data_IF_363716980450
#
_entry.id   IF_363716980450
#
_cell.length_a   1.000
_cell.length_b   1.000
_cell.length_c   1.000
_cell.angle_alpha   90.00
_cell.angle_beta   90.00
_cell.angle_gamma   90.00
#
_symmetry.space_group_name_H-M   'P 1'
#
loop_
_entity.id
_entity.type
_entity.pdbx_description
1 polymer ?
#
# COMPACT_ATOMS: atom_id res chain seq x y z
N UNK A 1 -19.79 -23.89 1.61
CA UNK A 1 -18.46 -24.40 1.92
C UNK A 1 -17.33 -24.33 2.91
N UNK A 2 -18.00 -23.27 3.89
CA UNK A 2 -17.50 -22.76 4.95
C UNK A 2 -16.72 -24.08 5.92
N UNK A 3 -17.35 -25.48 6.00
CA UNK A 3 -16.52 -26.54 6.39
C UNK A 3 -15.33 -26.65 5.96
N UNK A 4 -15.25 -26.85 4.14
CA UNK A 4 -13.92 -27.76 3.79
C UNK A 4 -12.65 -25.89 4.36
N UNK A 5 -13.14 -24.88 4.27
CA UNK A 5 -12.14 -23.82 4.59
C UNK A 5 -12.24 -23.96 6.31
N UNK A 6 -12.88 -24.16 7.07
CA UNK A 6 -12.40 -24.39 8.29
C UNK A 6 -11.71 -26.10 8.54
N UNK A 7 -11.60 -27.27 7.76
CA UNK A 7 -10.91 -27.83 8.08
C UNK A 7 -9.32 -27.65 7.42
N UNK A 8 -9.36 -27.04 6.39
CA UNK A 8 -8.41 -26.05 5.80
C UNK A 8 -7.68 -25.19 6.67
N UNK A 9 -8.05 -24.61 7.38
CA UNK A 9 -7.66 -23.36 8.13
C UNK A 9 -6.82 -23.89 9.37
N UNK A 10 -7.75 -25.47 9.94
CA UNK A 10 -7.24 -25.91 11.36
C UNK A 10 -6.33 -26.77 10.78
N UNK A 11 -6.36 -26.95 9.60
CA UNK A 11 -4.74 -28.10 8.88
C UNK A 11 -3.58 -26.98 9.12
N UNK A 12 -3.72 -26.19 8.88
CA UNK A 12 -2.52 -25.18 8.20
C UNK A 12 -2.23 -24.25 9.54
N UNK A 13 -3.02 -23.86 10.76
CA UNK A 13 -2.87 -24.06 12.13
C UNK A 13 -2.33 -24.84 12.44
N UNK A 14 -2.56 -26.52 12.75
CA UNK A 14 -1.40 -26.91 13.63
C UNK A 14 -0.33 -27.20 12.58
N UNK A 15 0.17 -27.35 11.28
CA UNK A 15 0.95 -27.48 10.48
C UNK A 15 1.94 -26.11 11.14
N UNK A 16 1.58 -24.99 10.87
CA UNK A 16 1.88 -23.78 12.10
C UNK A 16 2.29 -23.51 13.37
N UNK A 17 2.13 -24.94 14.32
CA UNK A 17 2.48 -25.61 15.60
C UNK A 17 3.52 -26.78 15.11
N UNK A 18 4.04 -27.00 13.76
CA UNK A 18 4.67 -27.89 13.74
C UNK A 18 4.75 -29.41 13.61
N UNK A 19 3.14 -29.62 13.57
CA UNK A 19 2.51 -31.15 13.43
C UNK A 19 2.66 -31.26 11.77
N UNK A 20 3.20 -31.55 11.28
CA UNK A 20 3.16 -31.84 9.38
C UNK A 20 2.54 -32.72 9.41
N UNK A 21 2.41 -33.80 9.77
CA UNK A 21 1.33 -34.81 9.24
C UNK A 21 0.04 -34.68 9.76
N UNK A 22 -0.40 -33.55 10.24
CA UNK A 22 -1.65 -33.50 10.24
C UNK A 22 -2.70 -33.91 9.57
N UNK A 23 -3.87 -34.55 9.68
CA UNK A 23 -4.98 -34.97 9.41
C UNK A 23 -6.34 -35.01 10.07
N UNK A 24 -7.20 -34.33 9.63
CA UNK A 24 -8.66 -34.71 9.62
C UNK A 24 -9.55 -35.22 9.47
N UNK A 25 -9.61 -36.49 10.29
CA UNK A 25 -9.77 -37.57 9.89
C UNK A 25 -11.89 -37.61 9.76
N UNK A 26 -12.15 -37.19 10.25
CA UNK A 26 -13.68 -36.80 10.40
C UNK A 26 -14.18 -35.43 10.38
N UNK A 27 -15.28 -34.74 10.51
CA UNK A 27 -15.72 -34.01 10.47
C UNK A 27 -17.25 -34.44 10.28
N UNK A 28 -18.41 -33.89 11.62
CA UNK A 28 -19.51 -34.11 12.01
C UNK A 28 -20.37 -32.88 12.34
N UNK A 29 -21.70 -32.19 12.15
CA UNK A 29 -22.16 -31.62 12.34
C UNK A 29 -23.68 -32.23 12.88
N UNK A 30 -23.95 -31.67 14.19
CA UNK A 30 -25.02 -32.05 15.05
C UNK A 30 -26.21 -31.29 15.32
N UNK A 31 -27.25 -31.14 15.00
CA UNK A 31 -28.19 -30.17 15.44
C UNK A 31 -28.66 -30.11 16.53
N UNK A 32 -27.75 -29.31 17.62
CA UNK A 32 -28.35 -28.89 19.43
C UNK A 32 -29.39 -28.31 19.26
N UNK A 33 -30.51 -28.41 20.44
CA UNK A 33 -31.66 -27.97 20.27
C UNK A 33 -31.44 -26.31 20.43
N UNK A 34 -32.56 -25.90 19.44
CA UNK A 34 -32.62 -24.21 19.42
C UNK A 34 -31.65 -23.93 18.40
N UNK A 35 -31.71 -24.86 17.31
CA UNK A 35 -31.13 -24.30 15.69
C UNK A 35 -29.71 -23.83 15.77
N UNK A 36 -29.11 -24.39 16.70
CA UNK A 36 -27.59 -24.40 16.43
C UNK A 36 -26.63 -25.47 16.00
N UNK A 37 -25.65 -25.44 15.48
CA UNK A 37 -25.45 -26.39 14.39
C UNK A 37 -23.85 -26.80 14.85
N UNK A 38 -23.79 -27.95 16.06
CA UNK A 38 -22.60 -28.03 16.58
C UNK A 38 -21.49 -28.94 15.94
N UNK A 39 -20.22 -28.21 15.18
CA UNK A 39 -19.15 -29.12 14.39
C UNK A 39 -18.28 -29.69 15.25
N UNK A 40 -18.20 -30.93 14.96
CA UNK A 40 -17.08 -32.22 15.77
C UNK A 40 -15.69 -31.95 14.30
N UNK A 41 -14.98 -31.60 14.69
CA UNK A 41 -13.56 -32.07 14.19
C UNK A 41 -12.86 -33.29 14.84
N UNK A 42 -12.51 -34.55 14.00
CA UNK A 42 -11.80 -35.25 14.86
C UNK A 42 -10.12 -35.10 14.05
N UNK A 43 -8.90 -34.40 14.85
CA UNK A 43 -8.13 -34.07 14.41
C UNK A 43 -6.86 -35.04 14.96
N UNK A 44 -6.09 -36.18 13.82
CA UNK A 44 -4.56 -37.01 14.09
C UNK A 44 -4.04 -35.85 14.04
N UNK A 45 -2.95 -35.01 15.15
CA UNK A 45 -2.19 -34.55 14.51
C UNK A 45 -0.84 -34.36 14.71
N UNK A 46 -0.58 -36.13 14.57
CA UNK A 46 0.84 -36.55 14.36
C UNK A 46 2.08 -35.88 15.09
N UNK A 47 3.25 -36.37 15.26
CA UNK A 47 4.31 -35.62 15.98
C UNK A 47 4.72 -34.16 15.45
N UNK A 48 5.44 -33.59 16.21
CA UNK A 48 6.36 -32.23 15.84
C UNK A 48 6.97 -32.28 14.74
N UNK A 49 8.00 -31.37 13.86
CA UNK A 49 8.82 -31.43 13.23
C UNK A 49 9.29 -30.46 13.50
N UNK A 50 10.69 -30.69 13.51
CA UNK A 50 12.46 -29.23 14.00
C UNK A 50 12.56 -28.85 12.14
N UNK A 51 12.76 -28.08 11.65
CA UNK A 51 13.38 -27.64 10.57
C UNK A 51 15.19 -27.89 11.15
N UNK A 52 15.49 -29.13 10.57
CA UNK A 52 17.11 -29.07 11.30
C UNK A 52 18.08 -28.47 10.04
N UNK A 53 17.79 -28.66 8.85
CA UNK A 53 18.85 -27.71 8.53
C UNK A 53 17.94 -26.78 6.95
N UNK A 54 18.62 -25.79 6.79
CA UNK A 54 18.07 -24.94 5.66
C UNK A 54 19.47 -24.97 4.78
N UNK A 55 19.22 -25.08 3.17
CA UNK A 55 20.20 -24.72 2.26
C UNK A 55 19.22 -24.24 0.92
N UNK A 56 20.25 -23.48 0.44
CA UNK A 56 20.48 -22.92 -0.72
C UNK A 56 21.01 -23.64 -2.49
N UNK A 57 20.58 -24.14 -3.29
CA UNK A 57 21.08 -25.11 -4.05
C UNK A 57 20.79 -23.76 -5.45
N UNK A 58 21.87 -23.37 -6.36
CA UNK A 58 21.65 -22.02 -7.13
C UNK A 58 22.59 -22.62 -8.38
N UNK A 59 22.10 -22.63 -9.79
CA UNK A 59 22.26 -23.03 -10.80
C UNK A 59 23.12 -22.20 -10.97
N UNK A 60 24.82 -23.06 -11.83
CA UNK A 60 26.01 -21.92 -11.80
C UNK A 60 25.45 -21.01 -12.83
N UNK A 61 24.65 -20.85 -13.59
CA UNK A 61 24.15 -19.49 -14.79
C UNK A 61 23.98 -18.15 -13.50
N UNK A 62 23.76 -18.22 -12.66
CA UNK A 62 23.64 -17.18 -11.54
C UNK A 62 24.91 -17.04 -10.81
N UNK A 63 25.23 -15.83 -10.01
CA UNK A 63 25.68 -15.78 -8.89
C UNK A 63 25.34 -16.09 -7.36
N UNK A 64 26.10 -16.86 -7.08
CA UNK A 64 25.86 -17.40 -5.46
C UNK A 64 25.61 -16.36 -4.95
N UNK A 65 26.45 -15.49 -4.81
CA UNK A 65 26.60 -13.97 -3.54
C UNK A 65 25.77 -13.69 -3.73
N UNK A 66 24.73 -13.47 -4.97
CA UNK A 66 22.94 -12.82 -4.61
C UNK A 66 22.50 -13.37 -3.33
N UNK A 67 22.44 -14.73 -3.40
CA UNK A 67 21.40 -15.19 -2.21
C UNK A 67 22.27 -15.75 -0.93
N UNK A 68 23.39 -14.80 -0.64
CA UNK A 68 24.05 -14.93 0.17
C UNK A 68 23.34 -14.19 1.58
N UNK A 69 22.33 -13.70 1.26
CA UNK A 69 21.25 -12.84 2.52
C UNK A 69 20.43 -13.81 3.08
N UNK A 70 20.37 -14.55 2.50
CA UNK A 70 19.17 -15.87 2.98
C UNK A 70 19.86 -16.66 4.09
N UNK A 71 21.00 -16.89 4.05
CA UNK A 71 21.66 -17.24 5.25
C UNK A 71 21.59 -16.80 6.96
N UNK A 72 21.09 -15.57 6.65
CA UNK A 72 20.47 -14.89 8.38
C UNK A 72 19.33 -15.27 8.62
N UNK A 73 18.26 -15.17 7.85
CA UNK A 73 17.29 -15.69 8.01
C UNK A 73 17.11 -17.42 8.22
N UNK A 74 18.27 -18.30 7.31
CA UNK A 74 18.33 -19.55 8.04
C UNK A 74 18.67 -19.43 9.48
N UNK A 75 19.53 -19.01 9.74
CA UNK A 75 20.12 -19.44 10.98
C UNK A 75 19.47 -19.14 12.46
N UNK A 76 18.47 -17.75 11.94
CA UNK A 76 17.06 -17.26 12.92
C UNK A 76 15.71 -18.30 12.81
N UNK A 77 15.48 -19.52 11.61
CA UNK A 77 14.58 -20.33 11.39
C UNK A 77 15.43 -21.92 11.66
N UNK A 78 16.60 -22.52 11.75
CA UNK A 78 17.29 -23.38 11.83
C UNK A 78 16.65 -23.97 13.52
N UNK A 79 16.47 -25.09 13.62
CA UNK A 79 15.73 -25.39 15.14
C UNK A 79 15.16 -25.14 15.53
N UNK A 80 13.91 -24.40 14.44
CA UNK A 80 12.46 -24.25 15.64
C UNK A 80 11.46 -25.19 14.49
N UNK A 81 10.58 -25.16 15.05
CA UNK A 81 9.35 -26.05 14.75
C UNK A 81 9.00 -25.76 13.62
N UNK A 82 8.57 -26.78 12.52
CA UNK A 82 8.32 -26.38 11.18
C UNK A 82 6.92 -25.13 11.01
N UNK A 83 6.76 -24.61 9.99
CA UNK A 83 5.80 -23.77 9.86
C UNK A 83 5.68 -23.10 8.27
N UNK A 84 4.52 -23.57 7.23
CA UNK A 84 4.46 -22.85 6.11
C UNK A 84 4.78 -22.16 6.23
N UNK A 85 4.72 -20.96 7.03
CA UNK A 85 4.86 -19.61 7.26
C UNK A 85 5.87 -19.20 7.33
N UNK A 86 7.09 -19.97 7.79
CA UNK A 86 8.36 -19.56 7.78
C UNK A 86 8.93 -20.14 6.14
N UNK A 87 8.46 -21.01 5.88
CA UNK A 87 8.52 -21.26 4.49
C UNK A 87 8.54 -19.94 3.47
N UNK A 88 6.91 -19.81 3.46
CA UNK A 88 6.37 -18.44 2.73
C UNK A 88 7.72 -17.69 3.02
N UNK A 89 7.68 -17.10 3.99
CA UNK A 89 8.93 -15.73 4.55
C UNK A 89 9.99 -15.99 3.54
N UNK A 90 10.94 -16.91 3.74
CA UNK A 90 12.25 -17.50 2.86
C UNK A 90 11.79 -17.53 1.33
N UNK A 91 10.79 -18.00 0.66
CA UNK A 91 10.46 -17.88 -0.90
C UNK A 91 10.23 -16.04 -1.17
N UNK A 92 9.22 -14.85 0.12
CA UNK A 92 9.22 -14.24 -0.42
C UNK A 92 10.20 -13.24 -0.50
N UNK A 93 11.65 -13.57 0.47
CA UNK A 93 12.85 -12.89 0.45
C UNK A 93 14.09 -13.54 -0.98
N UNK A 94 13.16 -14.54 -1.46
CA UNK A 94 14.24 -14.98 -2.35
C UNK A 94 13.57 -14.62 -3.69
N UNK A 95 12.42 -13.96 -3.49
CA UNK A 95 11.32 -13.65 -4.47
C UNK A 95 12.19 -11.59 -4.70
N UNK A 96 12.23 -11.20 -3.55
CA UNK A 96 13.02 -10.39 -3.69
C UNK A 96 14.29 -9.71 -4.30
N UNK A 97 15.09 -11.31 -3.94
CA UNK A 97 16.31 -10.94 -4.30
C UNK A 97 16.52 -11.40 -6.14
N UNK A 98 15.54 -12.42 -6.44
CA UNK A 98 15.97 -12.32 -7.40
C UNK A 98 15.32 -11.10 -8.47
N UNK A 99 14.43 -10.22 -8.12
CA UNK A 99 13.52 -9.19 -8.66
C UNK A 99 14.78 -7.83 -8.23
N UNK A 100 15.15 -8.28 -7.15
CA UNK A 100 16.29 -6.95 -7.11
C UNK A 100 17.61 -6.71 -8.10
N UNK A 101 17.75 -8.33 -8.45
CA UNK A 101 18.98 -8.42 -9.11
C UNK A 101 18.69 -8.69 -10.76
N UNK A 102 17.17 -8.22 -11.14
CA UNK A 102 16.83 -8.38 -11.91
C UNK A 102 16.93 -10.14 -13.08
N UNK A 103 16.78 -10.75 -12.09
CA UNK A 103 17.41 -12.29 -12.74
C UNK A 103 16.38 -12.37 -13.77
N UNK A 104 16.39 -12.52 -14.79
CA UNK A 104 15.59 -13.34 -15.96
C UNK A 104 15.21 -14.71 -15.75
N UNK A 105 14.51 -15.41 -16.00
CA UNK A 105 14.38 -16.53 -16.04
C UNK A 105 14.74 -17.45 -14.83
N UNK A 106 14.84 -16.96 -13.81
CA UNK A 106 15.14 -17.66 -12.79
C UNK A 106 13.84 -18.24 -12.42
N UNK A 107 13.81 -19.48 -12.12
CA UNK A 107 12.49 -20.72 -11.01
C UNK A 107 12.89 -20.65 -10.24
N UNK A 108 12.50 -21.10 -8.73
CA UNK A 108 12.98 -21.67 -7.85
C UNK A 108 11.66 -22.59 -6.97
N UNK A 109 11.92 -23.44 -6.29
CA UNK A 109 11.39 -24.86 -5.57
C UNK A 109 11.61 -25.14 -4.17
N UNK A 110 10.96 -25.08 -3.46
CA UNK A 110 11.43 -25.88 -2.32
C UNK A 110 11.19 -27.34 -2.37
N UNK A 111 12.41 -28.23 -2.01
CA UNK A 111 12.15 -29.52 -1.40
C UNK A 111 12.29 -29.19 0.27
N UNK A 112 11.23 -30.45 0.54
CA UNK A 112 10.82 -30.52 2.23
C UNK A 112 11.35 -31.96 2.36
N UNK A 113 12.91 -32.57 2.61
CA UNK A 113 13.32 -33.68 3.05
C UNK A 113 12.79 -34.16 4.69
N UNK A 114 11.76 -35.24 4.18
CA UNK A 114 11.52 -36.04 5.90
C UNK A 114 12.01 -36.13 6.60
N UNK A 115 12.24 -36.53 7.69
CA UNK A 115 12.83 -37.55 8.43
C UNK A 115 12.42 -37.73 9.79
N UNK A 116 12.73 -38.41 10.89
CA UNK A 116 12.42 -38.65 12.64
C UNK A 116 12.56 -37.43 12.87
N UNK A 117 10.95 -36.57 13.11
CA UNK A 117 10.80 -35.72 13.66
C UNK A 117 11.30 -34.47 13.26
N UNK A 118 12.34 -34.31 12.00
CA UNK A 118 12.93 -33.81 11.44
C UNK A 118 12.65 -33.41 9.95
N UNK A 119 12.90 -32.24 9.52
CA UNK A 119 12.73 -31.57 7.88
C UNK A 119 13.50 -30.79 7.61
N UNK A 120 14.19 -31.37 6.63
CA UNK A 120 15.40 -30.03 6.07
C UNK A 120 14.67 -29.94 4.80
N UNK A 121 15.14 -28.36 4.65
CA UNK A 121 14.92 -27.70 3.42
C UNK A 121 15.60 -27.02 2.37
N UNK A 122 15.61 -27.48 0.34
CA UNK A 122 16.66 -27.04 0.32
C UNK A 122 15.43 -26.14 -1.00
N UNK A 123 15.98 -25.11 -1.27
CA UNK A 123 16.00 -24.00 -2.14
C UNK A 123 16.31 -24.12 -3.33
N UNK A 124 15.86 -24.80 -4.11
CA UNK A 124 16.36 -24.91 -5.42
C UNK A 124 16.29 -23.99 -6.41
N UNK A 125 16.98 -22.91 -7.26
CA UNK A 125 16.96 -21.56 -8.08
C UNK A 125 17.72 -22.21 -8.97
N UNK A 126 16.74 -22.32 -10.57
CA UNK A 126 17.40 -22.76 -11.74
C UNK A 126 17.01 -21.52 -12.54
N UNK A 127 17.64 -22.08 -13.70
CA UNK A 127 17.10 -21.16 -14.90
C UNK A 127 16.06 -21.98 -15.61
N UNK A 128 14.95 -21.36 -15.38
CA UNK A 128 13.99 -21.63 -16.40
C UNK A 128 13.62 -21.90 -17.86
N UNK A 129 12.96 -22.79 -18.27
CA UNK A 129 13.14 -22.17 -19.94
C UNK A 129 12.68 -20.66 -20.11
N UNK A 130 13.21 -20.18 -21.34
CA UNK A 130 13.26 -19.26 -22.05
C UNK A 130 12.24 -18.94 -22.84
N UNK A 131 10.85 -18.68 -22.42
CA UNK A 131 9.63 -18.26 -21.89
C UNK A 131 9.51 -17.02 -22.09
N UNK A 132 9.12 -16.33 -23.66
CA UNK A 132 8.45 -15.39 -23.73
C UNK A 132 7.30 -15.31 -24.07
N UNK A 133 6.59 -13.59 -23.63
CA UNK A 133 5.51 -13.11 -23.72
C UNK A 133 4.53 -12.64 -25.41
N UNK A 134 3.71 -13.70 -25.79
CA UNK A 134 3.81 -12.99 -27.37
C UNK A 134 3.05 -12.16 -27.47
N UNK A 135 2.11 -12.44 -26.19
CA UNK A 135 0.68 -11.62 -26.42
C UNK A 135 -0.06 -11.39 -24.89
N UNK A 136 -0.69 -10.33 -24.71
CA UNK A 136 -1.42 -9.97 -23.42
C UNK A 136 -2.72 -9.30 -23.87
N UNK A 137 -4.24 -10.36 -23.82
CA UNK A 137 -5.12 -9.73 -23.71
C UNK A 137 -6.20 -9.35 -22.84
N UNK A 138 -6.42 -8.32 -22.49
CA UNK A 138 -7.42 -7.96 -21.78
C UNK A 138 -9.01 -8.04 -21.95
N UNK A 139 -9.66 -8.67 -20.82
CA UNK A 139 -11.43 -9.25 -21.43
C UNK A 139 -11.88 -8.17 -20.06
N UNK A 140 -12.57 -7.59 -19.84
CA UNK A 140 -13.63 -7.88 -19.43
C UNK A 140 -13.73 -6.41 -18.97
N UNK A 141 -13.03 -5.64 -19.73
CA UNK A 141 -13.30 -3.62 -19.25
C UNK A 141 -14.19 -2.89 -20.41
N UNK A 142 -15.55 -3.34 -19.71
CA UNK A 142 -16.16 -2.70 -20.92
C UNK A 142 -16.69 -0.97 -20.36
N UNK A 143 -15.94 -0.50 -19.26
CA UNK A 143 -16.04 0.94 -19.23
C UNK A 143 -14.06 1.04 -18.82
N UNK A 144 -13.76 0.84 -18.39
CA UNK A 144 -12.33 1.12 -18.34
C UNK A 144 -11.28 0.98 -19.37
N UNK A 145 -10.72 2.07 -20.25
CA UNK A 145 -9.65 1.81 -21.44
C UNK A 145 -8.43 1.12 -20.98
N UNK A 146 -8.74 0.34 -22.29
CA UNK A 146 -7.50 -0.52 -21.76
C UNK A 146 -5.96 -0.26 -21.32
N UNK A 147 -5.53 1.14 -21.84
CA UNK A 147 -4.39 1.44 -21.43
C UNK A 147 -4.32 1.80 -19.58
N UNK A 148 -5.39 1.68 -19.30
CA UNK A 148 -5.24 2.17 -17.67
C UNK A 148 -4.96 0.19 -17.07
N UNK A 149 -5.29 -0.70 -17.54
CA UNK A 149 -4.43 -1.93 -17.03
C UNK A 149 -3.59 -2.31 -17.70
N UNK A 150 -3.19 -1.83 -19.18
CA UNK A 150 -1.80 -2.13 -19.31
C UNK A 150 -0.74 -1.28 -19.06
N UNK A 151 -0.88 -0.08 -17.95
CA UNK A 151 0.05 1.06 -17.50
C UNK A 151 0.20 0.28 -15.69
N UNK A 152 -0.47 -0.92 -15.59
CA UNK A 152 -0.09 -1.50 -14.18
C UNK A 152 0.44 -3.21 -14.38
N UNK A 153 1.31 -3.35 -16.17
CA UNK A 153 2.12 -4.65 -15.98
C UNK A 153 3.36 -4.08 -15.95
N UNK A 154 3.87 -5.19 -15.29
CA UNK A 154 5.28 -5.64 -15.34
C UNK A 154 5.92 -6.34 -16.03
N UNK A 155 5.07 -7.18 -17.19
CA UNK A 155 5.56 -7.57 -18.59
C UNK A 155 4.61 -6.86 -19.70
N UNK A 156 5.72 -6.78 -20.41
CA UNK A 156 4.87 -6.34 -21.60
C UNK A 156 4.74 -7.81 -22.73
N UNK A 157 4.61 -7.32 -23.85
CA UNK A 157 4.89 -8.25 -25.20
C UNK A 157 6.40 -8.50 -25.65
N UNK A 158 6.74 -9.51 -25.88
CA UNK A 158 8.26 -9.66 -26.16
C UNK A 158 8.82 -10.11 -24.40
N UNK A 159 8.24 -9.69 -23.74
CA UNK A 159 9.33 -9.47 -22.14
C UNK A 159 9.34 -10.88 -21.91
N UNK A 160 10.19 -11.36 -21.04
CA UNK A 160 10.33 -12.94 -20.39
C UNK A 160 9.01 -13.17 -19.53
N UNK A 161 8.30 -14.45 -19.56
CA UNK A 161 7.46 -15.13 -18.78
C UNK A 161 7.96 -15.17 -17.63
N UNK A 162 7.54 -14.68 -16.20
CA UNK A 162 7.64 -15.50 -14.61
C UNK A 162 6.53 -15.24 -14.33
N UNK A 163 6.39 -16.02 -13.53
CA UNK A 163 5.28 -15.63 -13.07
C UNK A 163 5.16 -14.96 -11.95
N UNK A 164 5.97 -14.15 -11.24
CA UNK A 164 6.44 -13.42 -10.70
C UNK A 164 6.12 -12.00 -10.96
N UNK A 165 5.86 -11.75 -12.34
CA UNK A 165 6.02 -10.39 -13.05
C UNK A 165 4.85 -10.36 -13.35
N UNK A 166 3.98 -11.60 -13.42
CA UNK A 166 2.59 -11.79 -13.87
C UNK A 166 1.95 -11.86 -12.47
N UNK A 167 2.13 -12.04 -11.38
CA UNK A 167 1.86 -11.67 -10.25
C UNK A 167 1.74 -10.52 -9.60
N UNK A 168 2.76 -9.64 -10.18
CA UNK A 168 2.98 -8.35 -9.60
C UNK A 168 1.62 -7.01 -9.83
N UNK A 169 1.76 -7.54 -11.87
CA UNK A 169 1.03 -6.78 -12.69
C UNK A 169 -0.56 -7.33 -11.77
N UNK A 170 -1.22 -8.38 -11.57
CA UNK A 170 -2.37 -8.39 -11.55
C UNK A 170 -2.74 -7.73 -9.90
N UNK A 171 -1.86 -7.51 -9.24
CA UNK A 171 -1.43 -6.74 -7.29
C UNK A 171 -1.79 -5.32 -8.25
N UNK A 172 -1.23 -5.35 -8.75
CA UNK A 172 -0.75 -3.59 -9.39
C UNK A 172 -2.54 -3.31 -9.98
N UNK A 173 -2.74 -4.06 -10.60
CA UNK A 173 -4.33 -3.50 -11.34
C UNK A 173 -5.21 -3.59 -9.86
N UNK A 174 -5.14 -4.96 -8.86
CA UNK A 174 -5.90 -5.16 -7.98
C UNK A 174 -5.93 -3.67 -6.75
N UNK A 175 -4.72 -3.10 -6.86
CA UNK A 175 -4.58 -1.92 -5.71
C UNK A 175 -5.32 -0.71 -6.44
N UNK A 176 -5.66 -0.52 -7.53
CA UNK A 176 -6.38 0.47 -8.38
C UNK A 176 -7.91 0.70 -7.94
N UNK A 177 -8.41 -1.02 -7.09
CA UNK A 177 -9.19 -0.57 -6.84
C UNK A 177 -10.66 -0.64 -7.71
N UNK A 178 -10.56 -0.69 -8.69
CA UNK A 178 -11.41 -0.68 -10.25
C UNK A 178 -11.59 -1.47 -10.38
N UNK A 179 -11.50 -2.84 -10.41
CA UNK A 179 -11.75 -4.70 -10.13
C UNK A 179 -12.12 -5.04 -9.19
N UNK A 180 -13.47 -5.79 -9.36
CA UNK A 180 -13.44 -6.59 -7.89
C UNK A 180 -12.97 -7.89 -8.05
N UNK A 181 -12.53 -8.51 -9.23
CA UNK A 181 -11.76 -9.79 -9.55
C UNK A 181 -10.61 -9.01 -11.03
N UNK A 182 -9.58 -9.77 -10.70
CA UNK A 182 -8.75 -9.97 -11.82
C UNK A 182 -8.19 -11.03 -11.58
N UNK A 183 -8.13 -11.82 -13.32
CA UNK A 183 -7.46 -13.59 -13.06
C UNK A 183 -7.01 -13.32 -13.76
N UNK A 184 -5.79 -14.72 -14.18
CA UNK A 184 -5.05 -15.08 -15.45
C UNK A 184 -5.51 -16.01 -15.74
N UNK A 185 -5.43 -16.30 -17.18
CA UNK A 185 -5.08 -17.37 -17.67
C UNK A 185 -3.83 -17.53 -18.71
N UNK A 186 -3.02 -18.60 -18.62
CA UNK A 186 -1.58 -18.14 -19.42
C UNK A 186 -1.84 -19.34 -19.92
N UNK A 187 -1.44 -19.74 -21.52
CA UNK A 187 -1.67 -20.74 -22.51
C UNK A 187 -0.90 -20.74 -23.20
N UNK A 188 0.21 -21.65 -24.08
CA UNK A 188 1.35 -21.52 -24.99
C UNK A 188 0.37 -20.75 -26.34
N UNK A 189 1.67 -20.17 -26.96
CA UNK A 189 1.33 -19.03 -27.33
C UNK A 189 1.82 -19.58 -28.99
N UNK A 190 2.24 -19.31 -30.27
CA UNK A 190 2.37 -19.87 -31.52
C UNK A 190 3.31 -20.87 -31.40
N UNK A 191 4.45 -20.71 -30.29
CA UNK A 191 5.22 -21.68 -30.36
C UNK A 191 5.75 -21.96 -28.97
N UNK A 192 6.61 -23.25 -28.52
CA UNK A 192 6.46 -23.95 -27.38
C UNK A 192 7.77 -22.95 -26.31
N UNK A 193 8.38 -21.87 -27.01
CA UNK A 193 8.72 -20.81 -26.04
C UNK A 193 7.85 -19.51 -26.21
N UNK A 194 6.95 -19.10 -26.68
CA UNK A 194 5.79 -17.83 -26.09
C UNK A 194 4.53 -18.68 -25.64
N UNK A 195 4.30 -18.18 -24.47
CA UNK A 195 3.04 -17.76 -24.17
C UNK A 195 2.13 -16.48 -24.50
N UNK A 196 0.86 -17.00 -24.27
CA UNK A 196 -0.72 -15.88 -24.38
C UNK A 196 -1.09 -15.49 -22.86
N UNK A 197 -1.30 -14.53 -22.70
CA UNK A 197 -1.66 -14.11 -21.01
C UNK A 197 -2.98 -13.61 -21.63
N UNK A 198 -4.39 -14.20 -21.13
CA UNK A 198 -5.26 -13.36 -20.81
C UNK A 198 -5.50 -13.08 -19.83
N UNK A 199 -5.82 -11.82 -19.05
CA UNK A 199 -6.02 -11.35 -18.41
C UNK A 199 -7.99 -10.59 -18.26
N UNK A 200 -8.60 -11.26 -17.83
CA UNK A 200 -9.67 -11.46 -17.03
C UNK A 200 -10.22 -10.23 -16.08
N UNK A 201 -10.48 -9.68 -16.20
CA UNK A 201 -11.40 -8.41 -15.64
C UNK A 201 -12.95 -8.18 -15.08
N UNK A 202 -13.13 -8.09 -13.88
CA UNK A 202 -14.70 -7.89 -13.72
C UNK A 202 -14.63 -6.96 -12.97
N UNK A 203 -15.13 -5.82 -13.67
CA UNK A 203 -15.49 -3.77 -13.06
C UNK A 203 -16.45 -3.90 -12.09
N UNK A 204 -16.02 -3.35 -11.39
CA UNK A 204 -17.10 -2.65 -9.87
C UNK A 204 -17.13 -1.30 -10.03
N UNK A 205 -18.00 -0.80 -9.18
CA UNK A 205 -18.29 0.25 -8.99
C UNK A 205 -17.33 1.12 -7.98
N UNK A 206 -16.88 2.45 -8.97
CA UNK A 206 -15.76 3.19 -8.42
C UNK A 206 -15.75 4.29 -8.05
N UNK A 207 -17.30 4.55 -7.81
CA UNK A 207 -17.55 5.91 -7.35
C UNK A 207 -18.45 5.97 -6.22
N UNK A 208 -17.97 7.15 -5.26
CA UNK A 208 -18.09 6.99 -3.74
C UNK A 208 -18.66 8.05 -3.52
N UNK A 209 -19.90 7.81 -2.80
CA UNK A 209 -20.70 9.42 -2.26
C UNK A 209 -20.81 9.10 -0.70
N UNK A 210 -20.58 10.17 0.33
CA UNK A 210 -21.05 9.24 1.53
C UNK A 210 -21.17 11.31 2.11
N UNK A 211 -21.90 10.97 2.96
CA UNK A 211 -22.38 12.28 3.41
C UNK A 211 -22.49 11.83 5.30
N UNK A 212 -22.35 12.81 6.32
CA UNK A 212 -22.45 12.49 7.81
C UNK A 212 -22.67 13.84 8.47
N UNK A 213 -23.59 13.34 9.39
CA UNK A 213 -23.90 14.88 10.07
C UNK A 213 -23.55 14.53 11.79
N UNK A 214 -23.44 15.20 12.44
CA UNK A 214 -22.54 14.81 14.16
C UNK A 214 -22.83 16.23 14.76
N UNK A 215 -22.99 15.96 16.14
CA UNK A 215 -23.61 16.95 16.93
C UNK A 215 -22.17 16.74 18.44
N UNK A 216 -21.46 17.19 18.47
CA UNK A 216 -20.48 17.93 19.06
C UNK A 216 -20.45 19.13 20.42
N UNK A 217 -19.09 19.26 21.17
CA UNK A 217 -19.21 20.13 22.06
C UNK A 217 -19.63 22.17 21.22
N UNK A 218 -18.67 21.67 20.04
CA UNK A 218 -18.88 22.70 19.03
C UNK A 218 -19.76 22.90 18.27
N UNK A 219 -21.40 22.73 18.44
CA UNK A 219 -22.26 22.72 17.88
C UNK A 219 -22.46 21.32 16.62
N UNK A 220 -23.19 21.16 15.58
CA UNK A 220 -23.49 20.66 14.65
C UNK A 220 -22.96 20.51 13.56
N UNK A 221 -22.13 19.63 13.14
CA UNK A 221 -21.39 19.13 11.79
C UNK A 221 -22.18 18.77 11.00
N UNK A 222 -21.70 18.85 9.54
CA UNK A 222 -21.60 18.05 8.20
C UNK A 222 -20.68 18.02 7.06
N UNK A 223 -20.59 16.78 6.60
CA UNK A 223 -19.58 16.55 5.83
C UNK A 223 -19.95 15.66 4.83
N UNK A 224 -19.84 16.15 3.34
CA UNK A 224 -20.17 15.74 2.13
C UNK A 224 -18.90 15.12 1.30
N UNK A 225 -18.91 13.48 1.11
CA UNK A 225 -17.65 13.35 -0.05
C UNK A 225 -17.89 12.50 -0.96
N UNK A 226 -17.60 13.50 -2.48
CA UNK A 226 -17.74 12.31 -3.79
C UNK A 226 -16.58 11.89 -4.30
N UNK A 227 -16.63 10.88 -4.34
CA UNK A 227 -15.27 10.31 -5.14
C UNK A 227 -15.42 9.77 -6.16
N UNK A 228 -14.60 9.48 -7.38
CA UNK A 228 -14.51 8.84 -8.58
C UNK A 228 -12.68 8.74 -8.86
N UNK A 229 -12.49 6.73 -8.38
CA UNK A 229 -11.09 6.37 -8.71
C UNK A 229 -11.23 6.01 -10.44
N UNK A 230 -12.10 5.92 -10.82
CA UNK A 230 -12.28 5.50 -12.27
C UNK A 230 -12.66 6.78 -13.33
N UNK A 231 -12.39 7.86 -13.21
CA UNK A 231 -13.11 8.86 -13.93
C UNK A 231 -13.00 8.58 -15.53
N UNK A 232 -14.47 8.52 -16.30
CA UNK A 232 -14.49 8.97 -17.91
C UNK A 232 -13.63 7.20 -18.16
N UNK A 233 -13.39 6.41 -17.18
CA UNK A 233 -12.76 5.40 -17.39
C UNK A 233 -11.18 5.07 -18.04
N UNK A 234 -10.79 6.39 -17.44
CA UNK A 234 -9.52 6.69 -17.57
C UNK A 234 -8.14 6.40 -16.17
N UNK A 235 -8.95 5.34 -15.61
CA UNK A 235 -7.98 5.49 -13.88
C UNK A 235 -7.92 6.69 -13.31
N UNK A 236 -8.43 7.67 -13.84
CA UNK A 236 -7.88 8.93 -12.65
C UNK A 236 -9.16 8.86 -11.75
N UNK A 237 -8.24 9.74 -10.81
CA UNK A 237 -9.33 9.98 -9.55
C UNK A 237 -9.60 11.42 -9.18
N UNK A 238 -10.94 11.44 -9.18
CA UNK A 238 -11.71 12.81 -8.98
C UNK A 238 -11.86 13.12 -7.17
N UNK A 239 -11.88 13.52 -6.34
CA UNK A 239 -12.57 13.93 -4.82
C UNK A 239 -12.95 15.19 -4.86
N UNK A 240 -14.24 15.49 -4.28
CA UNK A 240 -14.81 16.90 -3.71
C UNK A 240 -15.16 16.46 -2.13
N UNK A 241 -14.24 17.11 -1.51
CA UNK A 241 -15.03 16.81 -0.08
C UNK A 241 -15.56 18.27 0.34
N UNK A 242 -16.27 18.22 1.48
CA UNK A 242 -16.90 19.63 1.90
C UNK A 242 -17.29 19.11 2.93
N UNK A 243 -17.07 20.30 3.89
CA UNK A 243 -16.95 20.06 5.47
C UNK A 243 -18.02 21.34 5.72
N UNK A 244 -18.79 21.35 6.80
CA UNK A 244 -19.20 22.39 7.52
C UNK A 244 -19.34 22.15 9.04
N UNK A 245 -19.11 23.21 9.77
CA UNK A 245 -19.60 22.89 11.10
C UNK A 245 -20.08 24.77 11.73
N UNK A 246 -20.55 24.77 12.60
CA UNK A 246 -20.13 26.63 13.28
C UNK A 246 -19.39 27.17 12.98
N UNK A 247 -17.78 26.50 12.98
CA UNK A 247 -16.89 27.47 13.27
C UNK A 247 -16.21 27.60 12.10
N UNK A 248 -16.51 26.54 10.94
CA UNK A 248 -15.51 25.97 10.03
C UNK A 248 -16.66 25.77 8.74
N UNK A 249 -16.36 26.31 7.57
CA UNK A 249 -16.82 25.85 6.33
C UNK A 249 -15.70 25.27 5.52
N UNK A 250 -15.15 24.21 4.72
CA UNK A 250 -13.90 23.23 4.27
C UNK A 250 -14.53 23.19 2.75
N UNK A 251 -14.06 23.30 1.85
CA UNK A 251 -14.09 22.86 1.03
C UNK A 251 -12.93 22.21 0.00
N UNK A 252 -12.58 21.04 -0.48
CA UNK A 252 -11.46 20.25 -1.19
C UNK A 252 -11.98 19.79 -2.48
N UNK A 253 -10.91 19.98 -3.46
CA UNK A 253 -11.20 19.44 -4.83
C UNK A 253 -9.96 18.85 -4.58
N UNK A 254 -9.52 17.60 -5.34
CA UNK A 254 -8.51 16.72 -5.89
C UNK A 254 -9.03 16.14 -7.30
N UNK A 255 -7.87 16.40 -8.21
CA UNK A 255 -7.65 15.54 -9.18
C UNK A 255 -6.23 14.54 -9.57
N UNK A 256 -6.65 13.60 -9.99
CA UNK A 256 -5.12 12.48 -9.67
C UNK A 256 -5.11 12.03 -10.99
N UNK A 257 -4.05 12.13 -11.78
CA UNK A 257 -3.90 10.90 -13.34
C UNK A 257 -2.16 10.29 -12.02
N UNK A 258 -2.37 9.26 -12.20
CA UNK A 258 -1.51 8.21 -11.57
C UNK A 258 -0.93 7.90 -12.83
N UNK A 259 -0.68 7.75 -13.93
CA UNK A 259 0.03 7.55 -15.01
C UNK A 259 -0.21 8.67 -16.07
N UNK A 260 -0.15 9.99 -15.89
CA UNK A 260 -0.04 10.90 -17.03
C UNK A 260 0.76 10.90 -18.00
N UNK A 261 1.71 10.06 -18.31
CA UNK A 261 2.89 10.18 -19.30
C UNK A 261 3.55 8.38 -19.35
N UNK A 262 3.69 7.96 -20.31
CA UNK A 262 4.24 6.42 -20.84
C UNK A 262 5.59 5.93 -19.68
N UNK A 263 5.95 7.07 -18.62
CA UNK A 263 6.87 7.03 -17.71
C UNK A 263 6.19 6.22 -16.41
N UNK A 264 4.86 6.18 -16.28
CA UNK A 264 3.92 6.04 -15.02
C UNK A 264 4.13 7.37 -14.17
N UNK A 265 4.17 8.77 -14.55
CA UNK A 265 4.60 9.75 -13.27
C UNK A 265 3.43 10.10 -13.21
N UNK A 266 2.92 10.19 -11.92
CA UNK A 266 1.55 10.53 -11.73
C UNK A 266 1.22 12.72 -11.64
N UNK A 267 0.48 12.82 -12.18
CA UNK A 267 -0.19 14.25 -11.80
C UNK A 267 -1.22 14.35 -11.02
N UNK A 268 -1.11 15.82 -9.96
CA UNK A 268 -2.01 15.97 -9.32
C UNK A 268 -2.61 17.24 -9.02
N UNK A 269 -3.59 17.75 -9.43
CA UNK A 269 -4.00 19.20 -8.89
C UNK A 269 -5.07 19.29 -7.81
N UNK A 270 -4.75 20.05 -7.02
CA UNK A 270 -5.87 20.48 -5.65
C UNK A 270 -6.48 21.59 -5.98
N UNK A 271 -7.19 21.99 -5.12
CA UNK A 271 -8.14 23.37 -4.73
C UNK A 271 -8.46 23.03 -3.27
N UNK A 272 -8.10 24.27 -2.65
CA UNK A 272 -8.68 24.24 -1.40
C UNK A 272 -9.41 25.76 -0.52
N UNK A 273 -10.17 25.27 -0.13
CA UNK A 273 -11.00 26.73 0.61
C UNK A 273 -11.78 26.80 1.92
N UNK A 274 -10.95 27.04 2.95
CA UNK A 274 -11.35 26.88 4.24
C UNK A 274 -11.57 28.12 4.58
N UNK A 275 -12.90 28.37 5.68
CA UNK A 275 -13.05 29.70 6.44
C UNK A 275 -13.24 29.14 8.20
N UNK A 276 -12.05 29.73 8.80
CA UNK A 276 -12.83 29.04 10.36
C UNK A 276 -13.00 30.73 10.31
N UNK A 277 -14.22 30.69 11.19
CA UNK A 277 -15.07 31.74 12.13
C UNK A 277 -14.76 31.38 13.69
N UNK A 278 -14.07 31.87 14.22
CA UNK A 278 -13.85 31.55 15.77
C UNK A 278 -14.06 32.82 16.57
N UNK A 279 -15.21 33.01 16.88
CA UNK A 279 -16.08 34.32 17.40
C UNK A 279 -15.28 34.65 19.23
N UNK A 280 -15.56 33.16 19.77
CA UNK A 280 -14.80 33.25 20.87
C UNK A 280 -13.42 33.30 21.18
N UNK A 281 -12.49 33.45 19.99
CA UNK A 281 -11.35 33.79 19.79
C UNK A 281 -10.99 34.96 19.55
N UNK A 282 -11.87 35.44 18.67
CA UNK A 282 -11.56 36.96 18.12
C UNK A 282 -11.38 36.99 16.79
N UNK A 283 -11.31 36.22 16.30
CA UNK A 283 -10.66 36.25 14.85
C UNK A 283 -11.43 35.26 13.56
N UNK A 284 -11.38 35.68 12.24
CA UNK A 284 -11.84 34.78 11.34
C UNK A 284 -10.83 34.52 9.92
N UNK A 285 -10.77 33.31 9.75
CA UNK A 285 -9.58 33.03 8.77
C UNK A 285 -9.97 32.28 7.42
N UNK A 286 -9.46 32.96 6.33
CA UNK A 286 -10.15 32.56 5.12
C UNK A 286 -8.60 32.43 4.14
N UNK A 287 -8.51 30.82 4.02
CA UNK A 287 -7.30 29.92 3.48
C UNK A 287 -7.81 29.99 2.11
N UNK A 288 -7.87 30.13 0.88
CA UNK A 288 -7.54 29.87 -0.29
C UNK A 288 -6.30 29.20 -0.74
N UNK A 289 -6.62 28.02 -1.50
CA UNK A 289 -5.10 27.56 -2.29
C UNK A 289 -5.48 26.19 -3.74
N UNK A 290 -4.32 26.76 -4.31
CA UNK A 290 -4.41 26.00 -5.21
C UNK A 290 -3.31 25.11 -5.93
N UNK A 291 -2.87 24.36 -5.96
CA UNK A 291 -1.46 23.74 -6.37
C UNK A 291 -1.37 22.24 -7.57
N UNK A 292 -0.18 22.21 -8.00
CA UNK A 292 0.27 21.08 -8.61
C UNK A 292 0.96 20.26 -8.28
N UNK A 293 1.37 19.16 -8.72
CA UNK A 293 1.95 18.04 -7.88
C UNK A 293 2.19 16.92 -9.18
N UNK A 294 3.43 16.26 -9.20
CA UNK A 294 4.07 15.16 -10.12
C UNK A 294 4.78 14.10 -8.79
N UNK A 295 5.08 13.01 -8.82
CA UNK A 295 5.49 11.91 -8.47
C UNK A 295 5.96 10.76 -9.30
N UNK A 296 7.21 10.58 -9.23
CA UNK A 296 7.74 8.94 -10.06
C UNK A 296 8.76 8.81 -9.18
N UNK A 297 9.15 7.48 -9.59
CA UNK A 297 9.98 6.86 -9.14
C UNK A 297 11.62 7.23 -9.69
N UNK A 298 12.17 7.32 -8.91
CA UNK A 298 13.20 8.11 -9.25
C UNK A 298 14.85 6.89 -9.34
N UNK A 299 14.38 5.95 -8.41
CA UNK A 299 15.52 4.51 -8.36
C UNK A 299 14.18 3.58 -7.80
N UNK A 300 14.61 2.36 -8.00
CA UNK A 300 13.90 1.52 -7.65
C UNK A 300 13.26 1.46 -5.85
N UNK A 301 12.51 1.48 -5.75
CA UNK A 301 11.35 1.74 -4.40
C UNK A 301 11.15 3.03 -3.69
N UNK A 302 12.18 3.93 -4.26
CA UNK A 302 12.60 5.95 -4.29
C UNK A 302 11.53 6.65 -4.89
N UNK A 303 10.56 7.02 -4.44
CA UNK A 303 9.74 7.66 -4.69
C UNK A 303 9.81 9.12 -4.47
N UNK A 304 9.87 9.94 -5.59
CA UNK A 304 10.10 11.39 -5.62
C UNK A 304 8.88 11.88 -6.13
N UNK A 305 8.30 12.85 -4.90
CA UNK A 305 7.08 13.71 -5.55
C UNK A 305 7.89 15.49 -5.45
N UNK A 306 7.15 16.40 -6.17
CA UNK A 306 7.40 17.55 -6.53
C UNK A 306 6.33 18.38 -6.35
N UNK A 307 6.10 19.81 -6.14
CA UNK A 307 4.71 20.44 -6.35
C UNK A 307 5.34 21.46 -5.95
N UNK A 308 4.17 22.26 -6.42
CA UNK A 308 4.03 23.77 -6.35
C UNK A 308 2.53 24.03 -6.00
N UNK A 309 2.71 25.40 -5.43
CA UNK A 309 1.25 25.82 -4.77
C UNK A 309 1.44 27.26 -4.16
N UNK A 310 -0.06 27.69 -5.01
CA UNK A 310 -0.17 29.27 -4.72
C UNK A 310 -1.29 29.68 -3.41
N UNK A 311 -1.45 30.61 -2.12
CA UNK A 311 -2.23 30.47 -1.25
C UNK A 311 -2.49 31.92 -0.99
N UNK A 312 -3.72 32.68 -0.51
CA UNK A 312 -3.95 33.40 -0.16
C UNK A 312 -4.75 33.50 1.16
N UNK A 313 -4.37 34.01 2.22
CA UNK A 313 -5.15 33.86 3.41
C UNK A 313 -4.64 35.19 3.90
N UNK A 314 -5.93 35.47 4.80
CA UNK A 314 -6.94 36.45 5.09
C UNK A 314 -7.54 36.50 6.15
N UNK A 315 -6.20 37.30 7.76
CA UNK A 315 -6.94 36.75 8.96
C UNK A 315 -7.17 38.08 9.47
N UNK A 316 -8.68 37.89 9.99
CA UNK A 316 -8.83 38.97 10.37
C UNK A 316 -9.48 38.97 12.20
N UNK A 317 -8.99 39.97 12.47
CA UNK A 317 -9.39 40.15 14.04
C UNK A 317 -10.43 40.84 14.56
N UNK A 318 -11.14 40.68 16.03
CA UNK A 318 -12.56 41.62 16.58
C UNK A 318 -11.42 42.21 17.72
N UNK A 319 -12.48 42.84 18.46
CA UNK A 319 -11.84 43.08 20.07
C UNK A 319 -11.00 42.31 21.10
N UNK A 320 -12.03 41.20 20.78
CA UNK A 320 -12.32 40.04 21.67
C UNK A 320 -10.62 38.95 21.64
N UNK A 321 -9.83 39.61 20.51
CA UNK A 321 -8.81 38.85 20.00
C UNK A 321 -7.53 38.98 20.79
N UNK A 322 -6.73 37.71 21.19
CA UNK A 322 -5.32 38.58 22.03
C UNK A 322 -4.87 39.40 21.33
N UNK A 323 -3.79 40.09 21.79
CA UNK A 323 -2.55 40.93 21.06
C UNK A 323 -1.74 39.98 20.16
N UNK A 324 -1.16 38.54 20.43
CA UNK A 324 -0.79 38.08 19.10
C UNK A 324 -1.44 37.80 18.35
N UNK A 325 -2.64 37.31 17.94
CA UNK A 325 -3.24 37.48 17.15
C UNK A 325 -4.03 38.84 16.69
N UNK A 326 -4.23 39.68 17.09
CA UNK A 326 -4.11 41.13 16.44
C UNK A 326 -3.06 41.62 15.75
N UNK A 327 -1.57 40.88 16.23
CA UNK A 327 -0.51 41.36 15.33
C UNK A 327 -0.13 40.38 13.56
N UNK A 328 -1.16 39.36 14.08
CA UNK A 328 -1.23 38.39 12.77
C UNK A 328 -2.07 38.59 11.61
N UNK A 329 -2.97 39.98 12.17
CA UNK A 329 -3.74 39.99 11.23
C UNK A 329 -3.36 40.31 10.01
N UNK A 330 -4.21 40.30 8.90
CA UNK A 330 -3.93 40.97 7.84
C UNK A 330 -3.86 40.02 6.59
N UNK A 331 -3.43 40.42 4.95
CA UNK A 331 -4.05 39.40 3.87
C UNK A 331 -2.48 39.10 3.44
N UNK A 332 -2.20 38.21 2.98
CA UNK A 332 -0.45 37.03 2.62
C UNK A 332 -1.26 36.02 1.87
N UNK A 333 -0.15 36.57 1.00
CA UNK A 333 0.06 35.20 0.19
C UNK A 333 1.29 34.72 -0.07
N UNK A 334 1.49 33.34 -0.72
CA UNK A 334 2.38 32.77 -0.60
C UNK A 334 2.54 31.86 -1.76
N UNK A 335 3.57 31.92 -2.52
CA UNK A 335 4.21 30.38 -3.66
C UNK A 335 4.99 29.41 -2.83
N UNK A 336 4.49 28.63 -3.16
CA UNK A 336 5.69 27.35 -2.03
C UNK A 336 6.13 26.16 -2.78
N UNK A 337 6.96 25.99 -2.90
CA UNK A 337 7.68 25.03 -3.55
C UNK A 337 7.52 23.77 -2.30
N UNK A 338 7.67 22.37 -3.07
CA UNK A 338 7.76 21.60 -2.10
C UNK A 338 8.14 20.40 -2.58
N UNK A 339 9.03 19.00 -2.15
CA UNK A 339 10.18 18.34 -2.45
C UNK A 339 9.95 17.43 -1.42
N UNK A 340 9.84 16.22 -1.76
CA UNK A 340 9.79 14.73 -1.04
C UNK A 340 10.42 13.33 -1.27
N UNK A 341 10.78 12.35 -0.95
CA UNK A 341 11.03 11.41 -0.87
C UNK A 341 10.49 10.15 -0.08
N UNK A 342 10.14 9.23 -0.91
CA UNK A 342 9.30 8.23 0.19
C UNK A 342 10.11 6.96 -0.85
N UNK A 343 10.40 6.06 0.46
CA UNK A 343 11.16 4.91 0.34
C UNK A 343 9.65 3.28 0.65
N UNK A 344 9.65 2.45 0.03
CA UNK A 344 8.17 1.57 0.31
C UNK A 344 9.10 0.52 0.11
N UNK A 345 9.23 -0.47 1.13
CA UNK A 345 10.10 -1.77 1.62
C UNK A 345 8.81 -2.71 2.11
N UNK A 346 7.66 -2.12 2.27
CA UNK A 346 6.90 -3.29 2.74
C UNK A 346 7.01 -4.94 1.52
N UNK A 347 6.26 -5.62 2.27
CA UNK A 347 5.90 -7.15 1.23
C UNK A 347 5.01 -6.83 0.53
N UNK A 348 3.90 -5.91 1.16
CA UNK A 348 2.99 -5.93 0.21
C UNK A 348 2.26 -4.40 0.84
N UNK A 349 0.97 -3.99 -0.47
CA UNK A 349 1.02 -2.43 -0.38
C UNK A 349 -0.43 -2.82 0.46
N UNK A 350 -1.12 -3.29 0.46
CA UNK A 350 -2.43 -3.75 1.26
C UNK A 350 -2.61 -4.55 2.50
N UNK A 351 -2.50 -4.39 3.78
CA UNK A 351 -2.25 -5.39 4.82
C UNK A 351 -1.12 -5.63 5.16
N UNK A 352 0.38 -4.75 4.88
CA UNK A 352 1.70 -5.43 5.28
C UNK A 352 1.57 -6.01 6.26
N UNK A 353 2.45 -7.49 6.12
CA UNK A 353 3.12 -7.83 7.49
C UNK A 353 4.73 -7.69 7.88
N UNK A 354 5.03 -7.22 6.99
CA UNK A 354 6.63 -7.16 7.29
C UNK A 354 7.39 -5.84 6.72
N UNK A 355 8.35 -5.62 6.46
CA UNK A 355 8.33 -4.53 5.98
C UNK A 355 8.45 -3.29 6.74
N UNK A 356 8.44 -1.89 6.07
CA UNK A 356 8.45 -0.10 6.60
C UNK A 356 8.34 0.26 5.05
N UNK A 357 7.84 1.59 5.61
CA UNK A 357 7.56 2.79 4.52
C UNK A 357 7.99 3.90 5.29
N UNK A 358 8.90 4.53 4.75
CA UNK A 358 9.76 5.88 5.36
C UNK A 358 9.07 6.94 4.56
N UNK A 359 8.80 8.34 4.14
CA UNK A 359 9.05 9.28 3.68
C UNK A 359 9.68 10.82 4.63
N UNK A 360 9.96 11.25 3.65
CA UNK A 360 10.37 13.22 4.08
C UNK A 360 9.94 13.65 3.13
N UNK A 361 9.20 14.85 3.42
CA UNK A 361 8.78 15.86 2.65
C UNK A 361 9.50 17.65 3.18
N UNK A 362 9.94 18.32 2.27
CA UNK A 362 10.14 19.43 2.62
C UNK A 362 9.30 20.81 2.06
N UNK A 363 9.11 22.06 2.72
CA UNK A 363 8.24 22.96 2.07
C UNK A 363 8.87 24.27 2.24
N UNK A 364 9.29 24.99 1.07
CA UNK A 364 10.07 25.83 0.76
C UNK A 364 9.15 27.32 0.32
N UNK A 365 9.32 28.35 1.09
CA UNK A 365 8.73 29.77 0.23
C UNK A 365 9.61 29.78 -0.61
N UNK A 366 8.79 30.42 -2.09
CA UNK A 366 9.51 30.74 -3.37
C UNK A 366 9.27 32.31 -3.31
N UNK A 367 7.79 32.33 -2.83
CA UNK A 367 7.30 34.11 -2.71
C UNK A 367 6.69 33.61 -1.46
N UNK A 368 6.44 34.67 -0.51
CA UNK A 368 5.60 34.79 1.10
C UNK A 368 5.74 35.95 1.88
N UNK A 369 4.66 36.65 1.88
CA UNK A 369 4.71 37.93 2.78
C UNK A 369 5.45 37.56 4.47
N UNK A 370 5.26 35.98 4.43
CA UNK A 370 5.68 35.45 5.98
C UNK A 370 6.22 34.29 5.64
N UNK A 371 7.74 33.79 5.50
CA UNK A 371 8.58 32.95 4.70
C UNK A 371 8.52 32.12 5.93
N UNK A 372 7.82 30.61 5.50
CA UNK A 372 9.14 29.71 6.94
C UNK A 372 8.93 28.18 5.95
N UNK A 373 9.89 27.99 7.07
CA UNK A 373 10.30 26.18 6.52
C UNK A 373 9.51 25.09 6.94
N UNK A 374 9.19 24.15 6.39
CA UNK A 374 7.82 23.38 6.58
C UNK A 374 8.73 21.77 6.70
N UNK A 375 9.00 20.98 7.95
CA UNK A 375 9.28 19.50 7.27
C UNK A 375 8.56 18.25 8.11
N UNK A 376 8.32 17.52 7.04
CA UNK A 376 7.64 16.10 7.70
C UNK A 376 8.36 14.93 7.84
N UNK A 377 8.47 14.19 8.75
CA UNK A 377 8.70 13.03 8.39
C UNK A 377 8.24 11.98 8.97
N UNK A 378 7.64 10.71 8.45
CA UNK A 378 6.95 9.71 8.40
C UNK A 378 7.66 8.21 8.28
N UNK A 379 7.65 7.68 9.16
CA UNK A 379 7.92 6.11 9.21
C UNK A 379 6.71 5.45 9.79
N UNK A 380 6.54 4.02 9.04
CA UNK A 380 5.66 3.46 9.64
C UNK A 380 6.59 1.91 9.34
N UNK A 381 6.26 1.10 10.32
CA UNK A 381 7.07 -0.53 10.29
C UNK A 381 6.18 -1.42 10.60
N UNK A 382 6.02 -2.23 10.26
CA UNK A 382 5.52 -3.63 10.41
C UNK A 382 6.34 -5.04 11.09
N UNK A 383 5.90 -6.05 11.52
CA UNK A 383 6.74 -6.87 11.64
C UNK A 383 5.59 -7.62 12.47
N UNK A 384 5.71 -9.18 11.85
CA UNK A 384 4.65 -9.75 11.73
C UNK A 384 5.32 -11.66 12.94
N UNK A 385 4.72 -11.14 13.77
CA UNK A 385 5.39 -12.21 15.24
C UNK A 385 4.93 -13.50 15.32
N UNK A 386 3.71 -13.42 14.52
CA UNK A 386 3.14 -14.82 13.64
C UNK A 386 2.56 -15.11 12.96
N UNK A 387 1.55 -15.98 12.11
CA UNK A 387 0.55 -16.00 10.87
C UNK A 387 -0.65 -14.67 11.60
N UNK A 388 -1.00 -14.77 12.75
CA UNK A 388 -2.21 -14.52 13.17
C UNK A 388 -1.20 -12.77 14.10
N UNK A 389 -0.69 -12.51 14.43
CA UNK A 389 -0.63 -10.95 14.99
C UNK A 389 0.76 -10.25 14.18
N UNK A 390 0.15 -9.06 13.81
CA UNK A 390 1.40 -8.07 13.09
C UNK A 390 1.65 -6.82 13.96
N UNK A 391 2.31 -6.81 14.33
CA UNK A 391 3.16 -5.32 15.16
C UNK A 391 2.84 -4.52 14.41
N UNK A 392 2.51 -3.10 14.09
CA UNK A 392 2.78 -2.19 13.59
C UNK A 392 3.16 -0.78 14.43
N UNK A 393 4.32 0.24 14.12
CA UNK A 393 4.69 0.94 14.78
C UNK A 393 4.63 1.91 13.90
N UNK A 394 4.47 3.24 14.06
CA UNK A 394 4.05 4.63 13.45
C UNK A 394 4.98 5.87 14.22
N UNK A 395 5.68 6.42 13.38
CA UNK A 395 5.85 7.99 13.88
C UNK A 395 6.09 9.13 13.29
N UNK A 396 5.89 9.91 13.75
CA UNK A 396 5.60 10.93 12.84
C UNK A 396 5.94 12.25 13.46
N UNK A 397 6.81 12.90 12.71
CA UNK A 397 7.28 14.69 13.63
C UNK A 397 7.76 15.29 11.98
N UNK A 398 6.33 16.22 12.61
CA UNK A 398 6.59 18.15 11.91
C UNK A 398 7.07 19.05 12.60
N UNK A 399 7.53 19.82 11.58
CA UNK A 399 8.35 21.12 12.58
C UNK A 399 8.00 22.16 11.43
N UNK A 400 7.83 23.00 11.92
CA UNK A 400 7.33 24.67 11.12
C UNK A 400 8.46 25.45 11.99
N UNK A 401 9.20 26.02 10.96
CA UNK A 401 9.84 27.82 11.71
C UNK A 401 9.74 28.14 11.03
N UNK A 402 9.50 29.82 11.36
CA UNK A 402 9.50 31.15 10.11
C UNK A 402 10.73 31.44 10.03
N UNK A 403 10.86 32.40 9.22
CA UNK A 403 12.51 32.67 8.10
C UNK A 403 12.26 33.96 8.53
N UNK A 404 13.55 34.92 8.25
CA UNK A 404 13.92 36.44 8.54
C UNK A 404 13.21 36.98 9.89
N UNK A 405 13.03 35.96 11.32
CA UNK A 405 12.86 36.23 12.52
C UNK A 405 10.90 36.85 12.88
N UNK A 406 10.55 36.24 11.71
CA UNK A 406 9.32 36.39 11.34
C UNK A 406 8.26 34.79 12.26
N UNK A 407 7.41 35.52 12.87
CA UNK A 407 6.63 34.19 13.46
C UNK A 407 5.34 33.43 12.33
N UNK A 408 6.00 32.20 12.32
CA UNK A 408 4.87 31.14 11.78
C UNK A 408 3.13 31.78 11.63
N UNK A 409 2.46 31.82 10.83
CA UNK A 409 1.20 32.28 10.47
C UNK A 409 -0.01 31.53 11.17
N UNK A 410 -0.76 31.90 11.91
CA UNK A 410 -1.94 30.92 12.58
C UNK A 410 -2.14 29.75 11.52
N UNK A 411 -2.56 30.01 10.15
CA UNK A 411 -3.06 28.97 9.03
C UNK A 411 -2.15 27.77 8.87
N UNK A 412 -0.98 28.42 9.21
CA UNK A 412 0.10 27.81 8.48
C UNK A 412 0.65 26.61 10.25
N UNK A 413 0.45 27.27 11.61
CA UNK A 413 0.53 26.28 12.45
C UNK A 413 0.51 24.96 12.32
N UNK A 414 0.81 23.62 12.79
CA UNK A 414 0.67 22.23 13.05
C UNK A 414 -0.09 22.32 14.42
N UNK A 415 -0.95 21.72 14.65
CA UNK A 415 -2.03 21.17 15.86
C UNK A 415 -2.08 19.37 15.69
N UNK A 416 -1.84 19.03 17.06
CA UNK A 416 -2.01 17.75 17.17
C UNK A 416 -3.27 17.66 17.39
N UNK A 417 -4.00 16.92 16.23
CA UNK A 417 -5.84 16.42 16.56
C UNK A 417 -5.65 15.73 17.92
N UNK A 418 -6.11 15.91 19.04
CA UNK A 418 -6.62 15.31 20.14
C UNK A 418 -7.94 14.24 19.40
N UNK A 419 -7.87 13.04 19.18
CA UNK A 419 -9.11 12.52 19.44
C UNK A 419 -9.68 11.85 20.40
#
# INVERSE_FOLDING_TARGET
>A
NLVNLDKRLLTNYYKSLGYYDVSISSTSAQFSDNSNVELKFTINAGQRYIIEKISTKVDNVYDKSIFLPLNKIYRKISGDYYSPFKVKQILEELDNLIDSNSLQFANHSVEEIIGDGKISLIFDIREGDKVLVERVNILGNSITKEEVIRSELELDEGDPFTELSLNKSISNIQARKIFRTVESNVRSGSSSDLKEIDLIVQEQPTGEISAGAGIGTDGGSFAFTVKENNWLGEGKQVAFDFEVNKESVKGEFSYVNPNYDLLGNSLRYNFTNVTNDKPNQGYENKLVSIGVGTGYEQFKDIFTNLSLSASYDDLRTNNSASSALKKQSGEFSEIAGSYGFSIDKRNRKFMPTDGYIASFSQGLPLYADKPYLGNTFKISKYHSFNENIVGAGKFYLDTINGLNDEDVRLSKRKSLSTR
#
